data_IF_771806921178
#
_entry.id   IF_771806921178
#
_cell.length_a   1.000
_cell.length_b   1.000
_cell.length_c   1.000
_cell.angle_alpha   90.00
_cell.angle_beta   90.00
_cell.angle_gamma   90.00
#
_symmetry.space_group_name_H-M   'P 1'
#
loop_
_entity.id
_entity.type
_entity.pdbx_description
1 polymer ?
#
# COMPACT_ATOMS: atom_id res chain seq x y z
N UNK A 1 3.63 -40.65 -49.91
CA UNK A 1 2.48 -39.93 -50.06
C UNK A 1 1.71 -40.31 -48.47
N UNK A 2 1.86 -39.63 -47.39
CA UNK A 2 1.42 -39.42 -46.42
C UNK A 2 0.36 -38.62 -46.26
N UNK A 3 -1.15 -39.65 -46.29
CA UNK A 3 -2.01 -38.72 -45.58
C UNK A 3 -1.79 -38.42 -44.62
N UNK A 4 -2.24 -36.72 -44.47
CA UNK A 4 -2.99 -35.89 -43.26
C UNK A 4 -4.18 -35.98 -42.91
N UNK A 5 -4.42 -37.07 -42.07
CA UNK A 5 -5.25 -37.11 -41.48
C UNK A 5 -6.23 -36.35 -41.22
N UNK A 6 -7.33 -35.52 -41.56
CA UNK A 6 -8.06 -34.45 -40.85
C UNK A 6 -8.52 -34.79 -39.57
N UNK A 7 -7.92 -34.54 -38.41
CA UNK A 7 -8.97 -34.61 -36.93
C UNK A 7 -10.36 -33.46 -36.67
N UNK A 8 -11.15 -33.98 -36.92
CA UNK A 8 -12.37 -33.12 -36.48
C UNK A 8 -12.16 -32.66 -35.01
N UNK A 9 -11.51 -33.24 -34.30
CA UNK A 9 -11.72 -32.62 -32.66
C UNK A 9 -10.39 -31.48 -32.84
N UNK A 10 -9.58 -31.14 -33.74
CA UNK A 10 -9.26 -29.93 -33.28
C UNK A 10 -10.07 -29.03 -33.61
N UNK A 11 -10.54 -27.96 -32.83
CA UNK A 11 -10.83 -26.69 -32.61
C UNK A 11 -9.84 -26.06 -33.22
N UNK A 12 -10.31 -25.07 -34.57
CA UNK A 12 -9.69 -24.06 -34.71
C UNK A 12 -8.94 -23.08 -33.75
N UNK A 13 -7.46 -23.00 -34.26
CA UNK A 13 -6.61 -21.63 -33.20
C UNK A 13 -7.85 -20.36 -32.91
N UNK A 14 -8.31 -20.27 -31.81
CA UNK A 14 -8.78 -18.55 -31.70
C UNK A 14 -8.19 -17.68 -32.91
N UNK A 15 -9.51 -16.85 -33.89
CA UNK A 15 -8.50 -15.97 -34.41
C UNK A 15 -8.35 -14.66 -34.04
N UNK A 16 -7.32 -14.35 -34.32
CA UNK A 16 -6.70 -12.91 -33.36
C UNK A 16 -7.30 -12.20 -32.97
N UNK A 17 -8.57 -11.42 -34.03
CA UNK A 17 -9.80 -10.92 -33.38
C UNK A 17 -10.50 -11.31 -32.60
N UNK A 18 -10.74 -12.65 -31.96
CA UNK A 18 -12.00 -12.85 -30.95
C UNK A 18 -10.79 -12.60 -29.66
N UNK A 19 -9.63 -13.10 -29.79
CA UNK A 19 -9.00 -12.77 -28.41
C UNK A 19 -8.75 -11.32 -28.44
N UNK A 20 -8.68 -10.32 -29.16
CA UNK A 20 -8.51 -9.17 -28.57
C UNK A 20 -9.84 -8.11 -28.41
N UNK A 21 -10.85 -8.90 -28.97
CA UNK A 21 -12.39 -8.63 -28.41
C UNK A 21 -12.43 -9.17 -26.92
N UNK A 22 -12.24 -10.61 -26.85
CA UNK A 22 -11.93 -11.17 -25.02
C UNK A 22 -11.56 -10.62 -23.94
N UNK A 23 -10.07 -9.65 -24.47
CA UNK A 23 -9.18 -9.27 -23.72
C UNK A 23 -10.00 -7.81 -23.68
N UNK A 24 -10.15 -6.91 -24.57
CA UNK A 24 -11.18 -5.55 -24.14
C UNK A 24 -12.35 -5.63 -23.28
N UNK A 25 -12.87 -6.85 -23.81
CA UNK A 25 -14.51 -7.53 -22.70
C UNK A 25 -14.16 -7.35 -21.11
N UNK A 26 -12.15 -8.39 -20.91
CA UNK A 26 -12.24 -8.43 -19.76
C UNK A 26 -11.64 -7.19 -18.80
N UNK A 27 -10.90 -6.39 -19.75
CA UNK A 27 -10.64 -4.84 -19.20
C UNK A 27 -11.72 -4.63 -18.87
N UNK A 28 -12.69 -3.85 -19.89
CA UNK A 28 -14.17 -2.79 -19.14
C UNK A 28 -14.39 -3.47 -18.25
N UNK A 29 -14.64 -4.81 -17.60
CA UNK A 29 -14.81 -5.88 -16.76
C UNK A 29 -14.52 -5.46 -15.60
N UNK A 30 -13.25 -5.39 -15.47
CA UNK A 30 -12.24 -4.72 -14.88
C UNK A 30 -12.78 -3.43 -14.28
N UNK A 31 -12.35 -2.91 -15.04
CA UNK A 31 -12.96 -1.37 -14.99
C UNK A 31 -14.12 -0.76 -14.42
N UNK A 32 -15.36 -1.25 -14.69
CA UNK A 32 -16.15 -1.54 -14.16
C UNK A 32 -16.00 -1.84 -12.44
N UNK A 33 -15.93 -2.68 -12.54
CA UNK A 33 -15.74 -3.94 -11.15
C UNK A 33 -14.73 -2.28 -10.00
N UNK A 34 -13.67 -2.17 -11.03
CA UNK A 34 -12.91 -1.20 -9.79
C UNK A 34 -13.60 0.31 -9.57
N UNK A 35 -14.48 0.47 -10.52
CA UNK A 35 -15.00 1.78 -10.08
C UNK A 35 -16.02 1.66 -9.25
N UNK A 36 -17.15 0.51 -9.02
CA UNK A 36 -17.92 0.17 -8.40
C UNK A 36 -17.62 -0.27 -6.80
N UNK A 37 -16.28 -0.86 -6.48
CA UNK A 37 -15.23 -1.12 -5.35
C UNK A 37 -15.04 0.26 -4.99
N UNK A 38 -14.36 1.21 -5.66
CA UNK A 38 -14.35 2.38 -5.53
C UNK A 38 -15.30 3.19 -4.79
N UNK A 39 -15.91 3.34 -5.16
CA UNK A 39 -17.63 3.62 -4.74
C UNK A 39 -18.10 3.31 -3.47
N UNK A 40 -18.05 1.93 -3.67
CA UNK A 40 -18.42 1.37 -2.35
C UNK A 40 -17.32 1.47 -1.12
N UNK A 41 -16.24 1.67 -1.19
CA UNK A 41 -15.33 1.92 -0.36
C UNK A 41 -15.61 3.44 0.26
N UNK A 42 -15.60 3.99 -0.71
CA UNK A 42 -15.28 6.06 -0.73
C UNK A 42 -16.78 6.15 -0.13
N UNK A 43 -18.12 5.57 -0.85
CA UNK A 43 -19.58 6.39 -0.72
C UNK A 43 -19.43 5.99 0.43
N UNK A 44 -19.14 4.71 1.54
CA UNK A 44 -19.09 4.36 2.83
C UNK A 44 -18.56 5.31 3.62
N UNK A 45 -17.21 5.63 3.43
CA UNK A 45 -16.71 6.95 3.76
C UNK A 45 -17.29 8.15 3.81
N UNK A 46 -17.80 8.97 2.89
CA UNK A 46 -18.01 9.90 2.62
C UNK A 46 -19.58 10.06 3.44
N UNK A 47 -20.43 8.81 3.36
CA UNK A 47 -21.68 9.00 4.11
C UNK A 47 -21.63 8.85 5.47
N UNK A 48 -20.43 7.70 6.04
CA UNK A 48 -20.06 8.49 7.31
C UNK A 48 -19.67 9.38 7.70
N UNK A 49 -19.03 10.27 7.22
CA UNK A 49 -17.85 11.65 7.72
C UNK A 49 -19.02 12.79 7.16
N UNK A 50 -19.96 12.87 6.44
CA UNK A 50 -21.08 13.54 6.25
C UNK A 50 -22.33 13.44 6.92
N UNK A 51 -22.65 11.96 6.77
CA UNK A 51 -24.24 11.70 7.87
C UNK A 51 -23.74 11.31 8.87
N UNK A 52 -23.10 9.83 9.41
CA UNK A 52 -23.75 9.45 10.65
C UNK A 52 -22.24 10.01 11.56
N UNK A 53 -21.35 10.65 11.33
CA UNK A 53 -20.51 11.21 12.13
C UNK A 53 -21.05 12.49 13.16
N UNK A 54 -21.63 13.20 11.85
CA UNK A 54 -22.42 14.49 12.71
C UNK A 54 -23.84 14.41 13.15
N UNK A 55 -24.24 13.51 12.83
CA UNK A 55 -25.17 13.19 14.02
C UNK A 55 -25.29 12.15 15.34
N UNK A 56 -23.76 11.85 15.13
CA UNK A 56 -23.28 11.33 16.63
C UNK A 56 -23.08 12.09 17.11
N UNK A 57 -22.37 13.27 16.94
CA UNK A 57 -22.06 14.94 17.49
C UNK A 57 -22.72 15.60 17.95
N UNK A 58 -23.91 15.07 17.13
CA UNK A 58 -25.36 16.15 17.69
C UNK A 58 -26.58 15.94 18.61
N UNK A 59 -26.58 13.95 18.71
CA UNK A 59 -27.11 13.33 19.75
C UNK A 59 -26.62 13.20 20.48
N UNK A 60 -25.30 12.40 20.99
CA UNK A 60 -24.35 12.54 22.15
C UNK A 60 -23.88 13.31 22.08
N UNK A 61 -22.90 14.13 21.74
CA UNK A 61 -22.47 15.86 22.37
C UNK A 61 -20.75 14.47 22.86
N UNK A 62 -20.28 14.10 22.39
CA UNK A 62 -19.15 13.33 23.07
C UNK A 62 -17.79 14.33 22.79
N UNK A 63 -17.13 14.48 24.01
CA UNK A 63 -15.88 15.87 23.78
C UNK A 63 -15.04 15.47 22.81
N UNK A 64 -14.53 17.04 21.86
CA UNK A 64 -14.02 16.76 21.30
C UNK A 64 -12.40 15.61 21.31
N UNK A 65 -12.36 14.80 21.91
CA UNK A 65 -11.09 13.81 22.08
C UNK A 65 -12.14 12.41 21.42
N UNK A 66 -13.33 12.51 21.77
CA UNK A 66 -13.80 11.01 21.71
C UNK A 66 -14.50 11.15 20.63
N UNK A 67 -15.09 12.61 19.75
CA UNK A 67 -15.62 12.48 18.50
C UNK A 67 -14.29 12.05 17.43
N UNK A 68 -12.56 12.91 17.72
CA UNK A 68 -12.08 12.33 17.08
C UNK A 68 -11.26 10.53 16.93
N UNK A 69 -12.01 10.16 18.11
CA UNK A 69 -11.57 8.55 18.02
C UNK A 69 -12.62 7.86 17.36
N UNK A 70 -14.41 7.94 17.35
CA UNK A 70 -14.71 8.42 16.54
C UNK A 70 -15.32 8.20 15.27
N UNK A 71 -14.10 9.37 14.97
CA UNK A 71 -14.00 9.44 13.23
C UNK A 71 -12.98 8.62 12.85
N UNK A 72 -11.91 8.69 13.45
CA UNK A 72 -10.73 7.42 13.03
C UNK A 72 -11.26 5.99 12.68
N UNK A 73 -12.07 5.45 14.42
CA UNK A 73 -12.14 4.08 13.94
C UNK A 73 -13.46 3.85 13.12
N UNK A 74 -14.48 5.05 13.09
CA UNK A 74 -15.36 4.98 11.91
C UNK A 74 -15.18 4.78 10.83
N UNK A 75 -13.95 5.59 10.40
CA UNK A 75 -13.80 5.64 8.89
C UNK A 75 -13.05 4.18 8.28
N UNK A 76 -12.13 3.60 9.30
CA UNK A 76 -11.75 2.54 8.89
C UNK A 76 -12.70 1.39 8.87
N UNK A 77 -13.71 1.25 9.81
CA UNK A 77 -14.93 0.56 9.67
C UNK A 77 -15.41 0.75 8.53
N UNK A 78 -15.79 1.42 8.55
CA UNK A 78 -16.79 1.36 7.19
C UNK A 78 -16.16 1.59 5.53
N UNK A 79 -15.19 1.95 5.84
CA UNK A 79 -14.22 1.40 4.82
C UNK A 79 -14.05 0.15 4.32
N UNK A 80 -14.11 -0.79 5.35
CA UNK A 80 -13.62 -2.35 5.22
C UNK A 80 -15.32 -3.01 5.22
N UNK A 81 -16.27 -2.53 5.90
CA UNK A 81 -17.53 -2.80 5.30
C UNK A 81 -18.25 -2.48 4.02
N UNK A 82 -17.66 -1.13 3.43
CA UNK A 82 -17.86 -1.36 1.67
C UNK A 82 -17.28 -2.28 1.03
N UNK A 83 -15.86 -2.55 1.16
CA UNK A 83 -15.35 -3.27 0.67
C UNK A 83 -15.68 -4.80 0.73
N UNK A 84 -16.37 -5.31 2.07
CA UNK A 84 -16.99 -6.34 2.22
C UNK A 84 -17.82 -6.31 1.80
N UNK A 85 -18.90 -5.28 1.92
CA UNK A 85 -20.04 -5.62 0.84
C UNK A 85 -20.05 -5.17 -0.49
N UNK A 86 -19.29 -4.88 -1.53
CA UNK A 86 -19.02 -5.11 -2.89
C UNK A 86 -18.33 -6.66 -3.28
N UNK A 87 -17.60 -7.23 -1.97
CA UNK A 87 -17.15 -8.25 -2.43
C UNK A 87 -18.16 -9.41 -2.37
N UNK A 88 -18.81 -9.14 -1.67
CA UNK A 88 -20.33 -9.96 -1.04
C UNK A 88 -21.03 -10.00 -1.83
N UNK A 89 -21.91 -8.82 -2.11
CA UNK A 89 -22.57 -9.17 -2.84
C UNK A 89 -22.61 -8.73 -4.67
N UNK A 90 -21.36 -7.92 -4.86
CA UNK A 90 -20.88 -7.70 -6.51
C UNK A 90 -20.13 -9.19 -7.23
N UNK A 91 -19.17 -10.16 -5.94
CA UNK A 91 -18.26 -10.75 -6.71
C UNK A 91 -18.86 -11.89 -5.98
N UNK A 92 -19.92 -12.31 -5.24
CA UNK A 92 -20.43 -13.22 -4.53
C UNK A 92 -19.35 -14.40 -4.26
N UNK A 93 -18.04 -13.76 -3.51
CA UNK A 93 -16.95 -14.51 -2.97
C UNK A 93 -17.07 -14.28 -1.31
N UNK A 94 -16.44 -15.08 -0.66
CA UNK A 94 -15.67 -14.69 1.09
C UNK A 94 -14.91 -14.12 0.77
N UNK A 95 -14.37 -12.53 1.37
CA UNK A 95 -13.07 -11.67 1.73
C UNK A 95 -12.40 -12.40 2.57
N UNK A 96 -11.67 -13.68 2.30
CA UNK A 96 -10.97 -14.01 3.09
C UNK A 96 -9.78 -13.18 3.17
N UNK A 97 -9.33 -12.21 2.60
CA UNK A 97 -8.19 -10.97 2.64
C UNK A 97 -8.32 -10.46 4.16
N UNK A 98 -9.28 -10.54 4.56
CA UNK A 98 -9.76 -9.80 5.62
C UNK A 98 -9.62 -10.64 7.18
N UNK A 99 -9.14 -11.78 6.96
CA UNK A 99 -9.43 -12.73 8.15
C UNK A 99 -8.26 -11.96 8.85
N UNK A 100 -8.67 -11.76 10.38
CA UNK A 100 -7.21 -11.56 10.83
C UNK A 100 -6.47 -12.82 11.50
N UNK A 101 -5.49 -12.57 11.70
CA UNK A 101 -4.20 -13.82 11.55
C UNK A 101 -3.12 -13.08 12.68
N UNK A 102 -3.84 -12.96 14.30
CA UNK A 102 -2.76 -11.88 14.99
C UNK A 102 -1.04 -12.19 14.71
N UNK A 103 -0.84 -13.46 14.98
CA UNK A 103 0.64 -14.12 14.41
C UNK A 103 0.87 -13.17 13.35
N UNK A 104 0.79 -13.19 12.64
CA UNK A 104 1.02 -13.01 11.02
C UNK A 104 1.00 -11.35 11.21
N UNK A 105 0.01 -10.57 11.46
CA UNK A 105 -0.37 -9.20 12.14
C UNK A 105 1.09 -9.16 12.44
N UNK A 106 1.71 -9.70 13.49
CA UNK A 106 2.87 -9.05 14.24
C UNK A 106 3.76 -9.74 13.85
N UNK A 107 4.18 -10.50 12.42
CA UNK A 107 5.44 -10.40 12.14
C UNK A 107 5.27 -9.43 10.99
N UNK A 108 4.53 -9.43 10.77
CA UNK A 108 4.32 -8.36 9.46
C UNK A 108 5.07 -6.81 9.90
N UNK A 109 3.95 -6.36 11.24
CA UNK A 109 4.80 -5.29 11.68
C UNK A 109 6.27 -5.10 12.03
N UNK A 110 6.78 -6.36 12.70
CA UNK A 110 8.09 -6.58 13.58
C UNK A 110 9.16 -6.14 11.66
N UNK A 111 8.37 -7.34 11.11
CA UNK A 111 9.12 -6.94 9.41
C UNK A 111 9.20 -5.67 9.02
N UNK A 112 8.00 -5.04 9.20
CA UNK A 112 8.46 -3.93 8.38
C UNK A 112 9.21 -2.69 9.26
N UNK A 113 8.75 -2.67 10.72
CA UNK A 113 9.84 -2.13 11.64
C UNK A 113 11.30 -1.88 10.93
N UNK A 114 11.60 -3.33 11.12
CA UNK A 114 13.23 -3.51 10.81
C UNK A 114 13.29 -3.44 9.66
N UNK A 115 13.09 -3.76 8.54
CA UNK A 115 13.04 -3.42 6.99
C UNK A 115 13.53 -2.11 7.24
N UNK A 116 12.79 -1.30 7.77
CA UNK A 116 13.45 0.59 7.16
C UNK A 116 14.66 0.90 8.49
N UNK A 117 14.25 0.24 9.60
CA UNK A 117 15.28 0.50 10.91
C UNK A 117 16.63 0.25 10.50
N UNK A 118 16.91 -0.54 9.69
CA UNK A 118 18.28 -1.09 9.37
C UNK A 118 18.84 -0.17 8.35
N UNK A 119 18.58 0.47 7.05
CA UNK A 119 18.82 1.52 6.54
C UNK A 119 19.21 2.75 7.17
N UNK A 120 18.51 3.10 8.15
CA UNK A 120 17.91 4.16 8.50
C UNK A 120 19.26 4.63 9.64
N UNK A 121 19.10 3.10 10.11
CA UNK A 121 20.67 3.05 11.61
C UNK A 121 22.05 2.99 10.89
N UNK A 122 21.69 2.80 9.27
CA UNK A 122 23.20 2.97 8.70
C UNK A 122 23.27 4.46 8.13
N UNK A 123 22.48 5.13 7.78
CA UNK A 123 22.31 6.95 7.65
C UNK A 123 23.09 7.54 9.00
N UNK A 124 22.17 6.64 10.20
CA UNK A 124 22.95 7.20 11.12
C UNK A 124 24.35 7.17 11.71
N UNK A 125 24.79 6.10 11.26
CA UNK A 125 25.59 5.24 11.18
C UNK A 125 27.08 6.01 10.57
N UNK A 126 26.83 6.53 9.39
CA UNK A 126 27.36 7.04 8.17
C UNK A 126 27.31 8.86 7.96
N UNK A 127 27.00 9.10 9.52
CA UNK A 127 26.63 10.72 9.77
C UNK A 127 25.82 11.65 8.87
N UNK A 128 25.05 10.49 8.06
CA UNK A 128 24.54 11.62 6.68
C UNK A 128 22.80 11.61 7.68
N UNK A 129 22.81 10.85 9.05
CA UNK A 129 21.80 11.73 9.92
C UNK A 129 22.38 12.02 11.17
N UNK A 130 22.27 13.28 11.61
CA UNK A 130 22.67 13.46 13.06
C UNK A 130 21.39 13.57 13.89
N UNK A 131 21.69 12.87 15.16
CA UNK A 131 20.69 13.55 16.45
C UNK A 131 20.68 14.75 17.08
N UNK A 132 19.91 15.37 17.28
CA UNK A 132 20.26 17.07 17.39
C UNK A 132 19.57 16.66 18.99
N UNK A 133 18.50 16.24 19.16
CA UNK A 133 17.61 16.27 20.54
C UNK A 133 17.17 15.36 21.09
N UNK A 134 16.73 14.58 21.88
CA UNK A 134 15.83 13.81 22.25
C UNK A 134 14.85 14.18 23.22
N UNK A 135 13.39 14.74 22.80
CA UNK A 135 12.26 15.11 23.13
C UNK A 135 11.56 14.04 24.03
N UNK A 136 12.09 12.99 23.94
CA UNK A 136 11.15 11.56 24.78
C UNK A 136 9.51 11.82 23.91
N UNK A 137 8.68 10.46 24.43
CA UNK A 137 7.45 10.33 23.60
C UNK A 137 6.44 11.31 24.85
N UNK A 138 5.60 11.76 23.73
CA UNK A 138 4.20 12.67 23.93
C UNK A 138 3.06 12.04 23.58
N UNK A 139 2.25 12.01 24.37
CA UNK A 139 0.96 11.66 24.11
C UNK A 139 0.19 12.21 22.36
N UNK A 140 0.35 13.31 22.07
CA UNK A 140 0.07 13.14 20.79
C UNK A 140 1.18 12.29 19.41
N UNK A 141 1.88 11.25 20.10
CA UNK A 141 2.89 10.47 19.15
C UNK A 141 1.52 9.10 18.62
N UNK A 142 0.61 8.60 19.98
CA UNK A 142 -0.24 8.23 19.64
C UNK A 142 -1.43 8.60 18.62
N UNK A 143 -2.11 9.85 18.85
CA UNK A 143 -2.86 10.29 18.24
C UNK A 143 -1.86 10.20 16.35
N UNK A 144 -0.42 10.43 16.15
CA UNK A 144 -0.34 10.38 14.68
C UNK A 144 -0.22 8.84 14.55
N UNK A 145 0.19 7.65 15.66
CA UNK A 145 0.27 6.82 15.00
C UNK A 145 -0.59 5.52 14.79
N UNK A 146 -1.95 6.34 15.34
CA UNK A 146 -2.77 5.93 14.95
C UNK A 146 -3.58 6.63 13.56
N UNK A 147 -3.15 7.79 13.24
CA UNK A 147 -3.69 8.43 11.97
C UNK A 147 -2.27 7.74 10.74
N UNK A 148 -1.41 7.18 11.38
CA UNK A 148 -0.78 5.93 10.14
C UNK A 148 -1.04 4.95 10.35
N UNK A 149 -1.76 3.98 10.84
CA UNK A 149 -2.02 2.82 11.03
C UNK A 149 -3.78 3.03 10.13
N UNK A 150 -4.53 4.17 9.99
CA UNK A 150 -5.57 4.08 9.85
C UNK A 150 -5.02 4.51 8.16
N UNK A 151 -4.32 5.69 8.02
CA UNK A 151 -4.05 5.87 6.58
C UNK A 151 -2.85 4.53 5.65
N UNK A 152 -2.20 3.48 6.15
CA UNK A 152 -1.63 2.40 5.60
C UNK A 152 -2.67 1.61 5.08
N UNK A 153 -3.49 1.27 6.47
CA UNK A 153 -4.80 0.13 6.28
C UNK A 153 -5.80 0.74 4.86
N UNK A 154 -5.95 1.97 4.79
CA UNK A 154 -6.57 2.59 3.72
C UNK A 154 -6.13 2.64 2.39
N UNK A 155 -5.31 2.87 2.23
CA UNK A 155 -3.85 2.44 1.22
C UNK A 155 -3.96 0.87 0.50
N UNK A 156 -3.52 -0.13 1.49
CA UNK A 156 -3.50 -1.33 1.40
C UNK A 156 -4.83 -1.94 1.08
N UNK A 157 -5.81 -1.57 1.79
CA UNK A 157 -7.31 -1.41 1.24
C UNK A 157 -8.06 -1.71 -0.62
N UNK A 158 -7.27 -0.37 -0.98
CA UNK A 158 -7.19 -0.11 -1.88
C UNK A 158 -6.63 -0.75 -3.34
N UNK A 159 -5.64 -1.08 -2.87
CA UNK A 159 -4.37 -0.89 -3.80
C UNK A 159 -3.96 -2.25 -3.58
N UNK A 160 -4.22 -3.00 -2.72
CA UNK A 160 -4.18 -5.04 -2.54
C UNK A 160 -5.11 -5.42 -2.87
N UNK A 161 -6.33 -5.15 -1.98
CA UNK A 161 -7.74 -5.49 -1.93
C UNK A 161 -8.24 -5.92 -2.86
N UNK A 162 -8.58 -4.21 -3.28
CA UNK A 162 -9.31 -4.04 -4.70
C UNK A 162 -8.27 -3.70 -6.06
N UNK A 163 -7.51 -2.93 -6.24
CA UNK A 163 -6.94 -2.80 -7.71
C UNK A 163 -6.03 -3.77 -7.45
N UNK A 164 -5.10 -4.17 -7.51
CA UNK A 164 -3.76 -5.29 -7.37
C UNK A 164 -5.25 -6.32 -7.90
N UNK A 165 -5.59 -6.98 -6.87
CA UNK A 165 -6.54 -8.33 -6.99
C UNK A 165 -7.22 -8.44 -8.26
N UNK A 166 -8.30 -7.37 -8.62
CA UNK A 166 -8.93 -7.08 -9.88
C UNK A 166 -7.85 -7.09 -11.25
N UNK A 167 -6.38 -6.31 -11.32
CA UNK A 167 -5.54 -6.15 -12.36
C UNK A 167 -5.14 -7.74 -12.27
N UNK A 168 -5.01 -8.76 -11.48
CA UNK A 168 -4.61 -9.70 -11.20
C UNK A 168 -4.80 -10.98 -12.31
N UNK A 169 -6.69 -10.77 -11.65
CA UNK A 169 -7.46 -11.88 -12.11
C UNK A 169 -7.30 -11.05 -14.06
N UNK A 170 -7.29 -10.26 -14.21
CA UNK A 170 -7.59 -9.34 -15.41
C UNK A 170 -6.15 -9.94 -16.44
N UNK A 171 -5.31 -9.88 -16.17
CA UNK A 171 -3.85 -9.39 -16.42
C UNK A 171 -2.65 -9.94 -15.73
N UNK A 172 -3.23 -11.37 -15.07
CA UNK A 172 -2.06 -11.89 -14.01
C UNK A 172 -1.32 -10.89 -13.28
N UNK A 173 -0.63 -12.04 -12.69
CA UNK A 173 0.49 -11.25 -11.23
C UNK A 173 1.26 -9.79 -11.73
N UNK A 174 2.11 -10.46 -12.83
CA UNK A 174 3.33 -9.79 -13.08
C UNK A 174 2.90 -8.12 -13.34
N UNK A 175 1.62 -8.09 -13.94
CA UNK A 175 0.95 -6.84 -14.94
C UNK A 175 0.53 -6.29 -13.69
N UNK A 176 -0.40 -7.12 -12.75
CA UNK A 176 -0.86 -6.41 -11.63
C UNK A 176 0.41 -5.79 -10.85
N UNK A 177 1.20 -6.21 -10.79
CA UNK A 177 2.63 -5.83 -9.66
C UNK A 177 3.23 -4.57 -10.26
N UNK A 178 3.28 -4.43 -11.23
CA UNK A 178 4.08 -3.27 -11.87
C UNK A 178 2.78 -2.47 -11.95
N UNK A 179 1.43 -2.65 -12.98
CA UNK A 179 0.64 -1.25 -13.23
C UNK A 179 0.08 -1.05 -11.43
N UNK A 180 -0.14 -1.37 -10.34
CA UNK A 180 -0.42 -0.99 -9.24
C UNK A 180 0.77 -0.44 -8.61
N UNK A 181 1.71 -0.65 -8.55
CA UNK A 181 3.04 0.18 -8.03
C UNK A 181 3.68 1.17 -8.66
N UNK A 182 3.62 1.51 -9.38
CA UNK A 182 3.39 2.89 -10.42
C UNK A 182 2.15 3.51 -9.66
N UNK A 183 1.01 3.11 -9.96
CA UNK A 183 -0.09 3.83 -9.83
C UNK A 183 -0.34 4.43 -7.81
N UNK A 184 0.28 3.16 -7.38
CA UNK A 184 0.40 3.96 -5.85
C UNK A 184 1.66 4.55 -5.60
N UNK A 185 2.56 5.41 -6.49
CA UNK A 185 3.46 6.33 -6.34
C UNK A 185 2.82 7.42 -6.73
N UNK A 186 1.97 7.55 -8.20
CA UNK A 186 1.68 9.02 -8.40
C UNK A 186 0.54 9.89 -7.10
N UNK A 187 -0.50 9.20 -6.62
CA UNK A 187 -0.28 10.20 -5.29
C UNK A 187 0.81 11.00 -4.50
N UNK A 188 1.91 10.70 -4.50
CA UNK A 188 2.96 11.01 -3.16
C UNK A 188 3.49 11.73 -4.05
N UNK A 189 3.26 12.20 -5.72
CA UNK A 189 3.56 13.71 -6.18
C UNK A 189 3.11 14.68 -5.57
N UNK A 190 2.48 14.94 -4.84
CA UNK A 190 1.71 16.32 -4.35
C UNK A 190 3.10 16.29 -3.18
N UNK A 191 3.92 15.53 -2.52
CA UNK A 191 4.23 15.59 -1.07
C UNK A 191 5.70 16.07 -1.37
N UNK A 192 6.31 15.95 -2.88
CA UNK A 192 7.23 16.82 -3.29
C UNK A 192 6.73 17.61 -4.37
N UNK A 193 5.97 18.44 -4.35
CA UNK A 193 5.15 19.53 -5.12
C UNK A 193 6.31 20.69 -5.24
N UNK A 194 7.35 20.86 -4.07
CA UNK A 194 7.80 21.92 -3.78
C UNK A 194 9.22 21.92 -4.25
N UNK A 195 9.67 20.59 -4.52
CA UNK A 195 10.68 20.28 -5.19
C UNK A 195 11.11 20.43 -6.41
N UNK A 196 12.37 19.59 -6.45
CA UNK A 196 13.36 19.81 -7.99
C UNK A 196 12.99 18.12 -8.61
N UNK A 197 13.45 18.64 -10.16
CA UNK A 197 13.40 17.16 -10.74
C UNK A 197 13.83 16.10 -10.06
N UNK A 198 14.84 15.85 -9.71
CA UNK A 198 15.62 14.57 -8.58
C UNK A 198 14.36 14.61 -7.84
N UNK A 199 13.93 14.99 -6.83
CA UNK A 199 13.53 14.69 -5.80
C UNK A 199 12.07 14.02 -6.06
N UNK A 200 11.44 14.25 -7.35
CA UNK A 200 10.03 13.74 -7.80
C UNK A 200 10.52 12.40 -8.27
N UNK A 201 12.22 12.08 -9.02
CA UNK A 201 12.53 10.67 -9.58
C UNK A 201 12.67 10.24 -8.52
N UNK A 202 13.29 10.44 -7.64
CA UNK A 202 13.85 9.69 -6.25
C UNK A 202 12.86 9.05 -5.59
N UNK A 203 11.46 9.88 -5.52
CA UNK A 203 10.06 9.44 -4.63
C UNK A 203 9.35 8.66 -5.50
N UNK A 204 9.55 8.75 -7.21
CA UNK A 204 8.76 7.82 -7.80
C UNK A 204 9.90 6.37 -8.04
N UNK A 205 10.91 6.26 -7.69
CA UNK A 205 11.82 5.12 -8.12
C UNK A 205 11.13 4.70 -6.68
N UNK A 206 11.79 5.61 -5.31
CA UNK A 206 11.76 4.44 -3.84
C UNK A 206 9.76 3.94 -3.81
N UNK A 207 9.07 4.94 -4.09
CA UNK A 207 7.28 4.46 -3.92
C UNK A 207 6.98 3.28 -4.49
N UNK A 208 7.46 3.39 -6.06
CA UNK A 208 7.24 2.03 -6.84
C UNK A 208 7.67 0.91 -6.23
N UNK A 209 8.95 1.06 -5.86
CA UNK A 209 9.85 -0.37 -5.03
C UNK A 209 8.94 -0.65 -3.73
N UNK A 210 8.37 0.33 -3.17
CA UNK A 210 7.64 -0.24 -1.66
C UNK A 210 6.19 -0.19 -2.34
N UNK A 211 5.89 -0.02 -3.54
CA UNK A 211 4.17 -0.30 -4.10
C UNK A 211 4.79 -2.30 -4.48
N UNK A 212 5.80 -2.94 -4.59
CA UNK A 212 6.39 -3.99 -5.23
C UNK A 212 6.61 -4.71 -4.03
N UNK A 213 7.01 -4.03 -2.90
CA UNK A 213 7.12 -4.79 -1.46
C UNK A 213 5.73 -5.08 -1.09
N UNK A 214 5.26 -3.93 -0.46
CA UNK A 214 3.90 -4.97 -0.39
C UNK A 214 2.91 -5.15 -0.98
N UNK A 215 2.92 -4.93 -2.12
CA UNK A 215 2.31 -6.12 -3.27
C UNK A 215 2.79 -7.56 -2.96
N UNK A 216 4.26 -7.93 -3.64
CA UNK A 216 4.70 -8.68 -3.32
C UNK A 216 4.47 -9.95 -2.01
N UNK A 217 4.50 -8.70 -0.75
CA UNK A 217 3.98 -9.12 0.51
C UNK A 217 2.38 -10.02 0.34
N UNK A 218 1.45 -9.15 0.13
CA UNK A 218 0.37 -9.05 -0.40
C UNK A 218 -0.11 -10.81 -1.12
N UNK A 219 0.74 -10.91 -1.91
CA UNK A 219 0.94 -12.31 -3.40
C UNK A 219 1.26 -13.63 -2.34
N UNK A 220 2.19 -13.36 -1.30
CA UNK A 220 2.15 -13.87 -0.65
C UNK A 220 1.72 -14.24 0.32
N UNK A 221 1.07 -13.72 0.74
CA UNK A 221 -0.09 -13.63 2.28
C UNK A 221 -1.24 -13.43 2.09
N UNK A 222 -1.85 -12.67 1.33
CA UNK A 222 -3.55 -12.87 0.52
C UNK A 222 -4.20 -11.93 2.18
N UNK A 223 -3.61 -10.99 2.64
CA UNK A 223 -4.03 -11.01 4.18
C UNK A 223 -3.87 -9.25 3.92
N UNK A 224 -5.14 -8.34 4.38
CA UNK A 224 -4.67 -6.71 4.18
C UNK A 224 -4.33 -6.62 5.64
N UNK A 225 -4.41 -7.29 6.80
CA UNK A 225 -3.98 -6.98 8.35
C UNK A 225 -2.09 -7.11 8.36
N UNK A 226 -1.44 -7.88 7.67
CA UNK A 226 -0.43 -8.34 7.53
C UNK A 226 0.49 -7.21 6.60
N UNK A 227 -0.27 -6.76 5.64
CA UNK A 227 0.21 -5.65 4.82
C UNK A 227 0.30 -4.50 5.29
N UNK A 228 -0.93 -4.08 5.83
CA UNK A 228 -1.05 -2.77 6.27
C UNK A 228 -0.38 -2.42 7.90
N UNK A 229 -0.19 -3.67 8.71
CA UNK A 229 0.91 -3.94 9.66
C UNK A 229 2.34 -3.72 9.28
N UNK A 230 2.82 -4.36 8.51
CA UNK A 230 3.87 -4.10 7.60
C UNK A 230 3.99 -2.47 7.32
N UNK A 231 2.79 -1.63 6.57
CA UNK A 231 3.34 -0.47 6.07
C UNK A 231 3.05 0.31 7.14
N UNK A 232 2.12 0.22 8.40
CA UNK A 232 2.15 1.41 9.10
C UNK A 232 3.66 0.92 9.87
N UNK A 233 3.84 -0.03 10.59
CA UNK A 233 5.20 0.06 11.31
C UNK A 233 6.53 0.36 10.64
N UNK A 234 6.72 0.57 9.24
CA UNK A 234 7.48 1.21 8.63
C UNK A 234 7.65 2.68 8.57
N UNK A 235 6.29 3.47 8.68
CA UNK A 235 5.94 5.01 8.58
C UNK A 235 6.28 5.06 10.17
N UNK A 236 6.12 4.33 11.07
CA UNK A 236 5.95 4.72 11.98
C UNK A 236 7.28 4.51 12.83
N UNK A 237 8.05 3.81 12.43
CA UNK A 237 9.91 3.53 12.62
C UNK A 237 10.37 5.34 12.46
N UNK A 238 9.80 5.19 10.58
CA UNK A 238 11.11 6.31 10.12
C UNK A 238 10.14 7.76 11.21
N UNK A 239 8.74 7.98 11.78
CA UNK A 239 8.46 8.96 12.56
C UNK A 239 9.23 9.01 14.03
N UNK A 240 9.50 8.27 14.01
CA UNK A 240 10.49 8.07 15.37
C UNK A 240 11.47 8.49 15.61
N UNK A 241 12.46 8.62 14.20
CA UNK A 241 13.22 9.14 13.96
C UNK A 241 13.72 10.99 14.38
N UNK A 242 12.17 11.03 13.80
CA UNK A 242 12.30 13.00 13.22
C UNK A 242 12.84 13.35 12.15
N UNK A 243 12.62 12.44 11.05
CA UNK A 243 13.05 13.01 10.59
C UNK A 243 11.72 13.06 9.45
N UNK A 244 11.86 13.72 7.43
CA UNK A 244 10.53 13.17 7.00
C UNK A 244 9.62 12.04 6.78
N UNK A 245 8.63 11.98 6.89
CA UNK A 245 8.11 10.68 6.74
C UNK A 245 7.51 11.16 5.19
N UNK A 246 7.47 10.13 4.09
CA UNK A 246 6.92 10.69 2.85
C UNK A 246 6.71 12.08 2.48
N UNK A 247 7.82 12.47 2.93
CA UNK A 247 7.55 14.32 2.63
C UNK A 247 6.74 14.83 3.42
N UNK A 248 6.25 14.58 4.58
CA UNK A 248 5.11 14.92 5.48
C UNK A 248 6.01 15.58 6.46
N UNK A 249 5.96 17.13 6.29
CA UNK A 249 6.94 17.05 7.68
C UNK A 249 6.37 17.62 9.39
N UNK A 250 5.31 18.13 9.09
CA UNK A 250 4.15 18.43 10.35
C UNK A 250 4.60 17.36 11.21
N UNK A 251 4.62 16.34 11.42
CA UNK A 251 4.20 15.16 12.14
C UNK A 251 6.32 14.63 12.71
N UNK A 252 6.76 15.90 12.49
CA UNK A 252 8.25 15.68 13.00
C UNK A 252 7.83 16.33 14.18
N UNK A 253 7.04 17.17 14.66
CA UNK A 253 6.87 17.72 15.77
C UNK A 253 6.61 17.19 16.57
N UNK A 254 6.00 15.95 16.44
CA UNK A 254 5.33 14.61 17.79
C UNK A 254 6.51 13.77 18.09
N UNK A 255 7.35 13.84 17.48
CA UNK A 255 8.70 12.83 17.31
C UNK A 255 9.56 12.95 18.42
N UNK A 256 9.84 11.37 19.07
CA UNK A 256 10.43 11.36 20.47
C UNK A 256 12.08 11.85 19.94
N UNK A 257 12.53 11.68 18.86
CA UNK A 257 13.62 11.98 18.26
C UNK A 257 13.78 13.30 17.13
N UNK A 258 14.75 14.73 17.51
CA UNK A 258 14.92 15.11 16.25
C UNK A 258 16.11 14.82 15.76
N UNK A 259 16.48 15.16 14.72
CA UNK A 259 17.18 14.71 13.53
C UNK A 259 17.67 15.52 12.54
N UNK A 260 18.42 16.09 11.83
CA UNK A 260 19.19 16.78 11.01
C UNK A 260 19.71 15.87 9.89
N UNK A 261 19.28 16.37 8.59
CA UNK A 261 20.68 15.57 7.33
C UNK A 261 22.06 16.47 7.48
N UNK A 262 22.93 15.90 6.81
CA UNK A 262 24.27 16.14 7.12
C UNK A 262 24.97 15.52 6.11
N UNK A 263 24.55 14.84 5.19
CA UNK A 263 24.67 14.14 3.70
C UNK A 263 24.31 14.73 2.77
N UNK A 264 24.76 14.44 1.59
CA UNK A 264 23.38 14.74 0.03
C UNK A 264 22.18 14.21 0.18
N UNK A 265 21.31 14.39 -0.66
CA UNK A 265 20.26 14.15 -0.85
C UNK A 265 19.86 12.83 -1.44
N UNK A 266 20.57 12.02 -2.83
CA UNK A 266 20.71 11.11 -2.64
C UNK A 266 20.84 9.69 -1.73
N UNK A 267 21.45 10.92 -0.71
CA UNK A 267 21.97 9.42 0.18
C UNK A 267 20.83 9.19 1.61
N UNK A 268 20.52 10.64 2.34
CA UNK A 268 19.24 11.31 3.38
C UNK A 268 18.11 10.75 2.88
N UNK A 269 17.46 10.91 1.02
CA UNK A 269 16.17 11.06 0.40
C UNK A 269 15.65 12.25 0.41
N UNK A 270 16.67 13.50 0.88
CA UNK A 270 16.38 14.77 0.64
C UNK A 270 14.68 15.06 1.07
N UNK A 271 13.88 15.90 0.47
CA UNK A 271 12.52 16.50 0.91
C UNK A 271 11.16 15.51 1.46
N UNK A 272 12.16 13.98 0.72
CA UNK A 272 11.08 12.64 0.62
C UNK A 272 10.97 12.13 2.02
N UNK A 273 12.51 12.02 2.59
CA UNK A 273 12.56 11.25 3.90
C UNK A 273 13.70 9.94 3.58
N UNK A 274 13.97 9.25 4.29
CA UNK A 274 14.67 8.02 4.43
C UNK A 274 14.54 7.04 3.33
N UNK A 275 13.12 7.27 2.63
CA UNK A 275 12.50 6.23 1.86
C UNK A 275 13.09 6.47 0.27
N UNK A 276 13.54 7.18 -0.32
CA UNK A 276 14.08 8.14 -1.12
C UNK A 276 15.42 7.77 -0.62
N UNK A 277 16.31 7.65 0.51
CA UNK A 277 17.74 7.48 0.40
C UNK A 277 17.72 5.95 -0.95
N UNK A 278 19.35 6.03 -1.34
CA UNK A 278 19.59 5.19 -1.83
C UNK A 278 20.05 3.88 -1.01
N UNK A 279 20.42 3.71 -0.05
CA UNK A 279 20.41 2.56 0.71
C UNK A 279 18.83 1.84 1.04
N UNK A 280 18.09 2.60 1.19
CA UNK A 280 16.73 2.15 1.25
C UNK A 280 15.89 1.61 -0.24
N UNK A 281 16.36 2.41 -1.38
CA UNK A 281 16.16 1.71 -2.50
C UNK A 281 16.44 0.36 -2.69
N UNK A 282 17.64 0.21 -2.58
CA UNK A 282 18.85 -1.38 -2.83
C UNK A 282 18.48 -2.18 -1.40
N UNK A 283 17.84 -1.19 -0.60
CA UNK A 283 17.56 -2.82 0.33
C UNK A 283 15.99 -2.95 0.12
N UNK A 284 15.44 -2.31 0.08
CA UNK A 284 13.77 -2.58 -0.39
C UNK A 284 13.83 -3.07 -1.65
N UNK A 285 14.96 -3.17 -2.62
CA UNK A 285 14.79 -4.22 -3.96
C UNK A 285 15.66 -5.49 -3.69
N UNK A 286 15.93 -5.54 -2.92
CA UNK A 286 17.20 -6.89 -2.64
C UNK A 286 15.37 -7.51 -1.96
N UNK A 287 15.10 -6.93 -0.85
CA UNK A 287 13.88 -7.78 -0.20
C UNK A 287 12.95 -8.05 -1.31
N UNK A 288 12.47 -7.08 -2.10
CA UNK A 288 10.96 -7.28 -3.44
C UNK A 288 11.39 -8.51 -3.94
N UNK A 289 13.17 -8.48 -4.60
CA UNK A 289 13.51 -9.49 -5.15
C UNK A 289 13.66 -11.14 -4.65
N UNK A 290 13.86 -11.24 -2.98
CA UNK A 290 13.74 -12.47 -1.88
C UNK A 290 12.06 -12.66 -2.19
N UNK A 291 11.27 -11.59 -2.05
CA UNK A 291 9.87 -11.92 -2.00
C UNK A 291 8.96 -12.47 -2.86
N UNK A 292 9.42 -11.49 -4.17
CA UNK A 292 9.03 -12.66 -5.81
C UNK A 292 9.00 -13.97 -5.49
N UNK A 293 10.93 -13.82 -5.59
CA UNK A 293 11.55 -15.71 -5.70
C UNK A 293 10.81 -16.20 -4.97
N UNK A 294 10.26 -16.23 -3.59
CA UNK A 294 9.87 -16.48 -2.59
C UNK A 294 7.80 -16.89 -3.18
N UNK A 295 7.36 -15.82 -3.45
CA UNK A 295 6.15 -16.24 -4.21
C UNK A 295 6.29 -17.16 -5.33
N UNK A 296 6.95 -17.38 -6.15
CA UNK A 296 7.52 -17.97 -7.40
C UNK A 296 7.56 -19.35 -7.09
N UNK A 297 8.41 -19.57 -6.20
CA UNK A 297 8.55 -21.18 -5.80
C UNK A 297 7.08 -21.58 -5.39
N UNK A 298 6.78 -20.80 -4.77
CA UNK A 298 5.14 -21.29 -3.86
C UNK A 298 4.03 -21.23 -5.06
N UNK A 299 4.40 -21.06 -6.04
CA UNK A 299 3.44 -21.12 -7.35
C UNK A 299 2.07 -20.47 -6.68
N UNK A 300 2.19 -19.01 -6.19
CA UNK A 300 1.45 -18.05 -5.58
C UNK A 300 1.38 -17.05 -6.78
N UNK A 301 1.97 -16.93 -8.54
CA UNK A 301 2.03 -16.51 -9.31
C UNK A 301 0.32 -16.67 -10.67
N UNK A 302 -0.44 -16.30 -10.77
CA UNK A 302 -1.51 -16.46 -11.54
C UNK A 302 -1.02 -16.22 -13.10
N UNK A 303 -1.07 -16.98 -13.87
CA UNK A 303 -1.45 -16.29 -15.62
C UNK A 303 -2.62 -15.54 -15.78
N UNK A 304 -2.55 -14.80 -16.39
CA UNK A 304 -3.80 -14.13 -17.03
C UNK A 304 -5.07 -15.08 -17.89
N UNK A 305 -6.47 -14.66 -17.71
CA UNK A 305 -7.05 -15.62 -18.16
C UNK A 305 -7.39 -15.25 -19.45
N UNK A 306 -7.14 -16.69 -20.17
CA UNK A 306 -6.78 -16.51 -21.82
C UNK A 306 -8.41 -16.37 -22.38
#
# INVERSE_FOLDING_TARGET
>A
MSSDSFDPSRTPPAEPEGIVRQRIRVTLRMLGSLLLGGMAIMGSVLVFRQGLLPLIDTVFQPGPAWLSVCRRAGIILVAIAGYWAYVHWHEKRKATELQLQPVALILGGVGGAALVALPIAMLFAFGAYELVLFRGASPALLGVAALIGIAATLEELVHRCLLFRLLERAWGTVVALAVQAVLFALPHLENVAHGGPGDIVAMLMSVTVLGLLWGGLFVLTRNLWVVAANHAAWNFTILLTGVPLSGIEDWRAVAPLESRYAGPDWLTGGIFGPESSLLAIVSTTVVVVLLLRAARRRGAFFKAAA
#
